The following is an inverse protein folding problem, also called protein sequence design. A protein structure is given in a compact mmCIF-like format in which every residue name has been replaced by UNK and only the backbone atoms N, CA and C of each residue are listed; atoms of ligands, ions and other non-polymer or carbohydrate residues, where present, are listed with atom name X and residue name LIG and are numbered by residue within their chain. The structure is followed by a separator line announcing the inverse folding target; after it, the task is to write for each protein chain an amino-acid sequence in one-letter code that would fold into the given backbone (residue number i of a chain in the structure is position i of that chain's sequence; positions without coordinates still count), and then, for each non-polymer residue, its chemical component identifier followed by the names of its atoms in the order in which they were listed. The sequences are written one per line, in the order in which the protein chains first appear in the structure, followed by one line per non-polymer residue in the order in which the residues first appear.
data_IF_031786057875
#
_entry.id   IF_031786057875
#
_cell.length_a   1.000
_cell.length_b   1.000
_cell.length_c   1.000
_cell.angle_alpha   90.00
_cell.angle_beta   90.00
_cell.angle_gamma   90.00
#
_symmetry.space_group_name_H-M   'P 1'
#
loop_
_entity.id
_entity.type
_entity.pdbx_description
1 polymer ?
#
# COMPACT_ATOMS: atom_id res chain seq x y z
N UNK A 1 12.55 -3.56 -17.87
CA UNK A 1 11.68 -2.86 -18.60
C UNK A 1 10.81 -2.05 -17.57
N UNK A 2 10.40 -0.69 -17.06
CA UNK A 2 9.75 -0.14 -16.46
C UNK A 2 8.51 0.48 -16.90
N UNK A 3 7.62 0.59 -15.99
CA UNK A 3 6.11 0.79 -16.69
C UNK A 3 5.83 2.11 -15.39
N UNK A 4 5.12 3.24 -16.08
CA UNK A 4 4.74 4.58 -15.16
C UNK A 4 3.68 4.92 -15.57
N UNK A 5 2.84 4.81 -14.25
CA UNK A 5 1.33 5.35 -14.37
C UNK A 5 0.95 6.27 -13.18
N UNK A 6 0.10 7.44 -13.62
CA UNK A 6 -0.18 8.30 -13.07
C UNK A 6 -1.53 8.76 -12.82
N UNK A 7 -2.20 8.52 -11.54
CA UNK A 7 -3.88 9.07 -11.15
C UNK A 7 -3.61 9.80 -10.57
N UNK A 8 -4.63 11.02 -10.26
CA UNK A 8 -5.24 11.49 -9.52
C UNK A 8 -6.85 11.75 -9.53
N UNK A 9 -7.14 12.08 -8.21
CA UNK A 9 -8.37 12.32 -7.62
C UNK A 9 -8.19 13.09 -6.07
N UNK A 10 -9.69 13.75 -5.81
CA UNK A 10 -10.22 14.53 -4.82
C UNK A 10 -10.51 13.76 -3.72
N UNK A 11 -10.72 13.89 -2.09
CA UNK A 11 -11.37 13.57 -1.27
C UNK A 11 -11.74 14.37 -0.43
N UNK A 12 -13.10 14.32 0.59
CA UNK A 12 -13.22 15.37 0.90
C UNK A 12 -13.43 15.02 2.37
N UNK A 13 -12.40 15.14 2.97
CA UNK A 13 -11.75 14.94 4.15
C UNK A 13 -10.06 16.23 4.78
N UNK A 14 -9.79 15.44 6.02
CA UNK A 14 -8.48 15.93 6.21
C UNK A 14 -7.87 15.91 5.48
N UNK A 15 -6.07 16.50 5.47
CA UNK A 15 -4.99 16.40 5.12
C UNK A 15 -4.54 15.33 5.47
N UNK A 16 -4.36 14.96 7.00
CA UNK A 16 -3.90 13.91 7.64
C UNK A 16 -4.56 12.49 7.63
N UNK A 17 -5.96 12.89 7.41
CA UNK A 17 -6.65 11.35 6.96
C UNK A 17 -6.23 11.24 5.67
N UNK A 18 -6.49 11.53 4.75
CA UNK A 18 -5.88 11.49 3.16
C UNK A 18 -4.53 11.04 3.43
N UNK A 19 -3.53 11.49 4.08
CA UNK A 19 -1.74 10.82 3.99
C UNK A 19 -1.99 9.30 5.20
N UNK A 20 -2.58 9.54 5.84
CA UNK A 20 -2.34 8.49 6.41
C UNK A 20 -3.05 6.85 6.59
N UNK A 21 -4.56 7.18 6.55
CA UNK A 21 -5.58 6.53 5.83
C UNK A 21 -4.71 5.00 4.76
N UNK A 22 -4.57 5.51 3.67
CA UNK A 22 -3.98 4.21 3.18
C UNK A 22 -3.30 3.70 3.63
N UNK A 23 -1.48 3.82 4.15
CA UNK A 23 -0.67 3.50 4.87
C UNK A 23 -0.21 2.75 6.00
N UNK A 24 -1.84 3.47 6.87
CA UNK A 24 -1.56 2.85 8.25
C UNK A 24 -2.62 2.23 8.72
N UNK A 25 -3.72 2.21 8.01
CA UNK A 25 -4.82 1.59 8.03
C UNK A 25 -4.27 -0.20 9.00
N UNK A 26 -5.08 -0.67 9.14
CA UNK A 26 -4.90 -2.44 9.10
C UNK A 26 -5.77 -2.87 8.19
N UNK A 27 -4.74 -3.28 7.12
CA UNK A 27 -4.68 -4.00 6.06
C UNK A 27 -5.67 -5.50 6.04
N UNK A 28 -5.85 -6.12 7.06
CA UNK A 28 -6.33 -7.33 7.22
C UNK A 28 -8.09 -6.61 7.58
N UNK A 29 -8.40 -5.75 7.68
CA UNK A 29 -9.43 -5.28 7.61
C UNK A 29 -10.23 -4.61 6.69
N UNK A 30 -9.27 -4.08 5.57
CA UNK A 30 -9.53 -3.41 4.55
C UNK A 30 -9.51 -4.77 3.42
N UNK A 31 -8.13 -5.63 3.16
CA UNK A 31 -8.29 -5.89 2.24
C UNK A 31 -8.95 -7.43 2.19
N UNK A 32 -10.15 -7.72 2.22
CA UNK A 32 -11.10 -8.55 2.77
C UNK A 32 -11.06 -9.76 1.90
N UNK A 33 -10.92 -9.75 0.41
CA UNK A 33 -10.85 -10.71 -0.60
C UNK A 33 -12.06 -9.73 -1.80
N UNK A 34 -12.04 -10.31 -2.58
CA UNK A 34 -13.33 -10.54 -3.51
C UNK A 34 -12.80 -10.67 -5.06
N UNK A 35 -13.47 -12.00 -4.85
CA UNK A 35 -13.38 -13.14 -6.22
C UNK A 35 -12.07 -14.07 -6.05
N UNK A 36 -11.15 -13.59 -7.17
CA UNK A 36 -9.92 -14.54 -7.48
C UNK A 36 -9.34 -13.87 -6.22
N UNK A 37 -9.15 -13.02 -5.89
CA UNK A 37 -8.67 -12.13 -4.77
C UNK A 37 -8.49 -12.42 -3.99
N UNK A 38 -7.24 -13.10 -3.33
CA UNK A 38 -7.09 -14.00 -1.46
C UNK A 38 -7.69 -12.43 -0.63
N UNK A 39 -8.19 -12.74 0.64
CA UNK A 39 -7.80 -12.25 1.34
C UNK A 39 -6.93 -12.06 2.06
N UNK A 40 -6.09 -10.74 3.16
CA UNK A 40 -5.09 -10.53 3.79
C UNK A 40 -5.90 -10.78 5.07
N UNK A 41 -5.37 -11.82 5.99
CA UNK A 41 -5.16 -11.92 7.26
C UNK A 41 -4.65 -11.30 8.38
N UNK A 42 -3.71 -11.04 8.26
CA UNK A 42 -2.07 -10.24 8.55
C UNK A 42 -1.27 -10.10 8.45
N UNK A 43 -0.04 -9.13 9.06
CA UNK A 43 1.24 -8.66 8.69
C UNK A 43 2.18 -9.24 9.91
N UNK A 44 3.24 -9.52 9.27
CA UNK A 44 3.96 -9.67 10.59
C UNK A 44 5.57 -8.74 10.24
N UNK A 45 6.09 -8.69 11.32
CA UNK A 45 7.64 -8.03 11.22
C UNK A 45 7.42 -6.09 11.39
N UNK A 46 6.35 -5.68 11.48
CA UNK A 46 5.52 -4.29 11.04
C UNK A 46 5.71 -3.68 12.25
N UNK A 47 6.11 -3.82 13.61
CA UNK A 47 6.31 -3.24 14.79
C UNK A 47 6.72 -1.28 14.52
N UNK A 48 7.05 -1.26 13.52
CA UNK A 48 7.94 0.41 13.10
C UNK A 48 7.55 0.94 11.60
N UNK A 49 6.36 -0.21 11.39
CA UNK A 49 5.85 -0.14 10.15
C UNK A 49 4.85 1.81 9.98
N UNK A 50 5.52 2.08 9.24
CA UNK A 50 4.80 3.94 8.58
C UNK A 50 6.80 4.69 8.89
N UNK A 51 7.44 4.30 9.60
CA UNK A 51 8.44 4.87 9.68
C UNK A 51 9.25 4.46 8.29
N UNK A 52 9.90 5.82 7.97
CA UNK A 52 10.88 5.89 6.39
C UNK A 52 12.06 4.28 7.04
N UNK A 53 12.12 3.32 5.86
CA UNK A 53 13.09 2.16 6.50
C UNK A 53 12.35 0.75 6.67
N UNK A 54 11.67 1.40 7.35
CA UNK A 54 10.96 0.00 8.02
C UNK A 54 10.05 -0.66 6.91
N UNK A 55 9.44 -1.81 7.05
CA UNK A 55 9.25 -2.72 6.13
C UNK A 55 8.15 -3.79 7.05
N UNK A 56 7.16 -4.32 6.26
CA UNK A 56 6.44 -5.55 6.36
C UNK A 56 6.30 -6.51 5.84
N UNK A 57 5.85 -7.82 6.03
CA UNK A 57 5.16 -9.01 5.81
C UNK A 57 4.39 -8.66 5.48
N UNK A 58 3.41 -9.17 3.92
CA UNK A 58 1.87 -9.42 4.31
C UNK A 58 1.72 -10.85 3.70
N UNK A 59 0.64 -11.26 4.60
CA UNK A 59 -0.12 -12.72 4.38
C UNK A 59 -1.04 -12.67 3.37
N UNK A 60 -1.13 -13.88 2.74
CA UNK A 60 -2.43 -14.06 2.18
C UNK A 60 -3.51 -15.18 2.68
N UNK A 61 -4.54 -15.41 2.35
CA UNK A 61 -5.47 -16.73 2.58
C UNK A 61 -5.05 -17.85 1.61
N UNK A 62 -5.11 -18.63 1.54
CA UNK A 62 -5.44 -19.74 0.18
C UNK A 62 -6.69 -19.43 -0.35
N UNK A 63 -6.11 -19.30 -1.69
CA UNK A 63 -7.91 -19.14 -2.81
C UNK A 63 -7.16 -20.25 -3.99
N UNK A 64 -8.19 -20.24 -4.97
CA UNK A 64 -8.35 -21.06 -5.77
C UNK A 64 -6.87 -20.97 -6.92
N UNK A 65 -6.36 -19.44 -6.91
CA UNK A 65 -5.00 -19.63 -7.66
C UNK A 65 -4.03 -19.63 -6.93
N UNK A 66 -3.45 -19.47 -5.74
CA UNK A 66 -2.98 -18.81 -4.65
C UNK A 66 -2.54 -19.94 -3.59
N UNK A 67 -1.70 -20.60 -2.80
CA UNK A 67 -1.81 -21.59 -1.67
C UNK A 67 -1.38 -20.73 -0.50
N UNK A 68 -1.99 -19.28 -0.61
CA UNK A 68 -1.79 -18.62 0.62
C UNK A 68 -0.61 -18.48 1.34
N UNK A 69 0.08 -17.83 2.33
CA UNK A 69 1.03 -17.79 3.56
C UNK A 69 1.79 -16.43 2.64
N UNK A 70 2.86 -16.65 2.85
CA UNK A 70 3.70 -14.91 2.52
C UNK A 70 3.57 -14.66 0.96
N UNK A 71 3.13 -13.62 0.55
CA UNK A 71 2.94 -12.97 -0.56
C UNK A 71 3.83 -11.95 -1.32
N UNK A 72 3.96 -10.51 -0.26
CA UNK A 72 4.78 -9.71 -0.51
C UNK A 72 5.66 -9.46 0.57
N UNK A 73 6.45 -8.03 0.70
CA UNK A 73 7.08 -7.43 1.51
C UNK A 73 6.79 -5.99 1.25
N UNK A 74 5.92 -5.38 1.79
CA UNK A 74 5.90 -3.87 1.75
C UNK A 74 7.12 -3.47 2.71
N UNK A 75 7.18 -2.25 1.82
CA UNK A 75 8.58 -1.24 2.77
C UNK A 75 8.08 0.47 2.37
N UNK A 76 8.11 0.93 3.33
CA UNK A 76 8.18 2.32 3.14
C UNK A 76 9.49 2.84 2.87
N UNK A 77 9.59 3.66 1.45
CA UNK A 77 10.83 4.19 1.38
C UNK A 77 11.39 5.33 2.02
N UNK A 78 10.35 6.37 1.55
CA UNK A 78 10.57 8.05 2.53
C UNK A 78 8.92 8.45 2.76
N UNK A 79 9.00 9.21 3.76
CA UNK A 79 7.44 9.72 4.37
C UNK A 79 8.14 11.43 4.49
N UNK A 80 6.88 11.98 4.18
CA UNK A 80 6.99 13.71 4.20
C UNK A 80 5.83 13.76 4.96
N UNK A 81 5.77 14.04 6.17
CA UNK A 81 4.15 14.22 6.81
C UNK A 81 3.74 15.13 6.64
N UNK A 82 2.46 14.81 6.17
CA UNK A 82 1.54 15.40 5.62
C UNK A 82 1.48 16.00 3.86
N UNK A 83 2.17 15.75 3.41
CA UNK A 83 3.14 15.75 1.75
C UNK A 83 3.19 14.62 0.88
N UNK A 84 4.10 13.65 0.98
CA UNK A 84 3.95 12.17 0.34
C UNK A 84 4.66 11.01 1.09
N UNK A 85 3.91 9.87 0.56
CA UNK A 85 4.54 8.70 0.89
C UNK A 85 5.48 8.07 -0.17
N UNK A 86 6.40 7.54 -0.62
CA UNK A 86 7.16 6.93 -1.02
C UNK A 86 7.39 5.45 -0.29
N UNK A 87 6.97 4.11 -1.03
CA UNK A 87 6.73 2.77 -0.55
C UNK A 87 7.27 2.06 -2.15
N UNK A 88 7.51 0.76 -1.57
CA UNK A 88 8.03 -0.54 -2.36
C UNK A 88 6.88 -1.62 -2.16
N UNK A 89 6.90 -2.31 -3.22
CA UNK A 89 6.35 -3.82 -2.39
C UNK A 89 7.33 -4.58 -3.83
N UNK A 90 7.60 -5.59 -3.08
CA UNK A 90 8.60 -6.55 -4.00
C UNK A 90 8.59 -8.00 -2.55
N UNK A 91 9.41 -8.64 -3.26
CA UNK A 91 9.77 -10.00 -2.74
C UNK A 91 8.48 -10.66 -3.21
N UNK A 92 7.67 -11.08 -4.23
CA UNK A 92 6.48 -11.86 -4.66
C UNK A 92 6.77 -13.62 -4.81
N UNK A 93 6.03 -13.55 -4.03
CA UNK A 93 6.06 -15.26 -3.84
C UNK A 93 4.95 -15.85 -4.83
N UNK A 94 3.96 -15.35 -5.61
CA UNK A 94 3.59 -15.69 -6.74
C UNK A 94 4.12 -15.08 -8.00
N UNK A 95 3.57 -15.41 -9.41
CA UNK A 95 4.42 -14.80 -10.56
C UNK A 95 3.33 -13.91 -10.89
N UNK A 96 3.88 -12.27 -10.61
CA UNK A 96 3.06 -11.25 -11.17
C UNK A 96 3.33 -10.75 -12.39
N UNK A 97 3.06 -12.05 -13.59
CA UNK A 97 3.35 -11.67 -15.25
C UNK A 97 4.90 -10.75 -15.35
N UNK A 98 5.55 -11.00 -15.02
CA UNK A 98 7.07 -10.62 -15.30
C UNK A 98 7.83 -9.20 -14.76
N UNK A 99 6.48 -9.10 -13.69
CA UNK A 99 6.99 -7.57 -12.57
C UNK A 99 7.44 -8.80 -11.20
N UNK A 100 8.64 -7.59 -10.67
CA UNK A 100 9.18 -8.09 -9.44
C UNK A 100 9.32 -7.15 -8.31
N UNK A 101 9.10 -5.62 -8.67
CA UNK A 101 8.72 -4.61 -7.72
C UNK A 101 7.55 -4.06 -8.27
N UNK A 102 7.07 -2.76 -7.35
CA UNK A 102 6.23 -1.93 -7.51
C UNK A 102 7.10 -1.24 -6.40
N UNK A 103 7.08 0.12 -7.27
CA UNK A 103 7.27 1.75 -6.28
C UNK A 103 6.10 2.37 -6.66
N UNK A 104 5.94 3.13 -5.30
CA UNK A 104 4.84 4.13 -5.61
C UNK A 104 5.19 5.12 -5.05
N UNK A 105 4.20 6.56 -5.43
CA UNK A 105 4.11 7.66 -4.63
C UNK A 105 2.70 7.78 -4.35
N UNK A 106 2.23 8.20 -2.84
CA UNK A 106 0.97 8.85 -2.62
C UNK A 106 1.27 10.18 -2.12
N UNK A 107 0.86 11.25 -2.81
CA UNK A 107 1.04 12.45 -2.83
C UNK A 107 -0.23 13.09 -1.92
N UNK A 108 -0.30 14.11 -1.31
CA UNK A 108 -1.31 15.07 -0.72
C UNK A 108 -1.13 16.10 -0.55
N UNK A 109 -1.86 16.92 -1.49
CA UNK A 109 -2.04 18.26 -1.24
C UNK A 109 -3.64 18.76 -0.66
N UNK A 110 -3.75 19.79 -0.10
CA UNK A 110 -4.49 20.64 0.16
C UNK A 110 -4.86 21.43 -0.74
N UNK A 111 -6.22 21.23 -1.87
CA UNK A 111 -6.51 21.87 -2.62
C UNK A 111 -7.71 23.00 -2.22
N UNK A 112 -8.35 22.74 -1.37
CA UNK A 112 -9.51 23.96 -0.37
C UNK A 112 -9.48 23.34 0.84
N UNK A 113 -9.93 24.10 1.97
CA UNK A 113 -10.61 23.40 3.55
C UNK A 113 -10.83 22.38 3.35
N UNK A 114 -10.87 20.98 3.37
CA UNK A 114 -11.31 19.98 4.02
C UNK A 114 -11.59 19.01 2.46
N UNK A 115 -10.67 19.58 1.49
CA UNK A 115 -10.92 19.05 -0.14
C UNK A 115 -9.49 18.70 -0.09
N UNK A 116 -8.79 17.45 -0.19
CA UNK A 116 -7.78 17.30 -0.42
C UNK A 116 -7.29 16.63 -2.03
N UNK A 117 -6.68 16.65 -2.82
CA UNK A 117 -5.93 16.23 -3.91
C UNK A 117 -4.80 15.13 -3.41
N UNK A 118 -5.21 14.02 -3.80
CA UNK A 118 -3.79 13.11 -3.97
C UNK A 118 -3.62 12.75 -5.72
N UNK A 119 -1.86 12.34 -5.56
CA UNK A 119 -1.49 12.26 -6.67
C UNK A 119 -0.37 10.80 -6.85
#
# INVERSE_FOLDING_TARGET
MTFTVHVSTHFNCSLARAFKAPMLCDVAKVHTGYGLMPRVPHTTDDEDWGQPGASKKVYAAPSLTQKGGFVSMDRVLERKENRYWKIQVDSFQAWMLGFHTFVGTWATTEAAPGRVRID
#
